data_IF_662498858500
#
_entry.id   IF_662498858500
#
_cell.length_a   1.000
_cell.length_b   1.000
_cell.length_c   1.000
_cell.angle_alpha   90.00
_cell.angle_beta   90.00
_cell.angle_gamma   90.00
#
_symmetry.space_group_name_H-M   'P 1'
#
loop_
_entity.id
_entity.type
_entity.pdbx_description
1 polymer ?
#
# COMPACT_ATOMS: atom_id res chain seq x y z
N UNK A 1 -11.99 -1.13 -11.67
CA UNK A 1 -10.68 -1.59 -11.92
C UNK A 1 -9.43 -2.06 -11.00
N UNK A 2 -9.04 -3.01 -10.22
CA UNK A 2 -8.13 -3.93 -9.59
C UNK A 2 -6.58 -3.46 -9.88
N UNK A 3 -6.11 -3.00 -9.45
CA UNK A 3 -4.72 -2.43 -9.16
C UNK A 3 -4.01 -2.99 -7.89
N UNK A 4 -2.95 -3.33 -7.67
CA UNK A 4 -1.87 -3.46 -6.70
C UNK A 4 -0.99 -2.75 -6.62
N UNK A 5 -0.45 -2.19 -5.51
CA UNK A 5 0.58 -1.15 -5.30
C UNK A 5 1.58 -1.95 -4.46
N UNK A 6 2.90 -1.79 -4.94
CA UNK A 6 4.07 -2.60 -4.89
C UNK A 6 5.24 -1.27 -4.18
N UNK A 7 5.24 -1.24 -2.76
CA UNK A 7 6.35 -0.07 -2.07
C UNK A 7 7.52 -0.44 -1.79
N UNK A 8 8.34 -0.18 -2.01
CA UNK A 8 9.92 0.09 -1.31
C UNK A 8 10.24 0.98 -0.60
N UNK A 9 10.59 0.78 0.36
CA UNK A 9 10.79 1.66 1.69
C UNK A 9 12.29 2.08 1.48
N UNK A 10 12.81 3.52 2.26
CA UNK A 10 13.67 3.89 2.24
C UNK A 10 14.55 3.18 3.40
N UNK A 11 15.59 2.48 3.71
CA UNK A 11 15.48 1.77 4.96
C UNK A 11 16.03 2.99 5.92
N UNK A 12 16.99 3.61 5.66
CA UNK A 12 17.22 4.99 6.16
C UNK A 12 16.04 5.66 7.40
N UNK A 13 15.01 5.65 6.70
CA UNK A 13 13.87 6.13 7.18
C UNK A 13 12.46 5.81 7.95
N UNK A 14 13.32 4.60 8.55
CA UNK A 14 12.42 3.76 9.33
C UNK A 14 11.55 4.30 10.66
N UNK A 15 12.29 5.49 10.97
CA UNK A 15 11.53 6.16 12.03
C UNK A 15 10.22 6.74 11.32
N UNK A 16 9.98 7.06 10.14
CA UNK A 16 8.82 7.33 10.08
C UNK A 16 7.41 6.32 10.10
N UNK A 17 7.67 5.01 10.30
CA UNK A 17 7.04 4.24 11.18
C UNK A 17 6.93 4.19 12.17
N UNK A 18 7.67 4.47 12.71
CA UNK A 18 8.04 4.43 14.15
C UNK A 18 6.97 4.96 14.81
N UNK A 19 6.81 6.62 14.40
CA UNK A 19 6.29 7.83 14.52
C UNK A 19 4.94 8.52 14.08
N UNK A 20 4.75 8.07 12.78
CA UNK A 20 3.85 8.04 11.96
C UNK A 20 2.92 7.36 11.51
N UNK A 21 2.85 6.31 12.21
CA UNK A 21 2.19 4.79 11.80
C UNK A 21 0.37 4.95 12.05
N UNK A 22 0.00 6.18 13.05
CA UNK A 22 -1.31 6.26 13.38
C UNK A 22 -1.63 6.63 12.46
N UNK A 23 -1.01 7.94 11.88
CA UNK A 23 -1.73 8.57 10.20
C UNK A 23 -1.78 8.07 9.42
N UNK A 24 -0.57 7.02 9.41
CA UNK A 24 -0.93 6.15 8.03
C UNK A 24 -2.25 5.19 8.36
N UNK A 25 -2.17 4.55 9.77
CA UNK A 25 -3.70 3.80 10.06
C UNK A 25 -5.28 4.34 10.09
N UNK A 26 -4.71 5.65 10.63
CA UNK A 26 -6.43 6.55 9.83
C UNK A 26 -6.56 6.85 7.96
N UNK A 27 -5.50 7.00 7.52
CA UNK A 27 -5.65 7.37 6.50
C UNK A 27 -6.08 5.69 5.51
N UNK A 28 -5.73 4.83 5.84
CA UNK A 28 -6.54 3.61 4.99
C UNK A 28 -8.00 3.42 5.58
N UNK A 29 -7.74 3.96 7.04
CA UNK A 29 -9.03 3.18 7.26
C UNK A 29 -9.92 4.33 6.52
N UNK A 30 -10.02 5.49 6.43
CA UNK A 30 -11.03 6.45 5.50
C UNK A 30 -10.86 5.64 4.42
N UNK A 31 -10.29 5.27 3.81
CA UNK A 31 -10.12 4.91 2.61
C UNK A 31 -10.62 3.41 1.85
N UNK A 32 -10.95 3.06 2.74
CA UNK A 32 -11.69 1.43 2.73
C UNK A 32 -12.14 0.64 1.76
N UNK A 33 -13.07 1.82 1.39
CA UNK A 33 -13.80 2.10 0.06
C UNK A 33 -13.04 1.25 -1.50
N UNK A 34 -11.54 1.92 -1.05
CA UNK A 34 -10.85 1.98 -2.29
C UNK A 34 -9.65 1.12 -2.56
N UNK A 35 -9.27 1.38 -0.76
CA UNK A 35 -8.12 0.85 -0.40
C UNK A 35 -8.34 -0.27 0.11
N UNK A 36 -8.42 -1.56 -0.64
CA UNK A 36 -9.84 -2.84 0.21
C UNK A 36 -8.58 -3.67 0.55
N UNK A 37 -7.40 -3.34 0.64
CA UNK A 37 -6.13 -4.59 1.37
C UNK A 37 -4.88 -3.84 1.39
N UNK A 38 -4.20 -3.67 2.64
CA UNK A 38 -3.26 -3.27 2.57
C UNK A 38 -1.73 -3.95 4.32
N UNK A 39 -0.88 -3.76 3.50
CA UNK A 39 0.28 -4.58 4.75
C UNK A 39 1.39 -3.85 4.55
N UNK A 40 2.30 -4.41 5.26
CA UNK A 40 3.78 -4.06 5.24
C UNK A 40 4.61 -5.24 4.75
N UNK A 41 5.20 -5.03 3.90
CA UNK A 41 6.15 -6.38 3.70
C UNK A 41 7.46 -6.23 4.11
N UNK A 42 8.25 -7.27 4.61
CA UNK A 42 9.40 -7.84 5.42
C UNK A 42 9.59 -8.97 5.05
N UNK A 43 11.10 -9.20 4.86
CA UNK A 43 11.80 -10.35 4.13
C UNK A 43 11.90 -11.57 5.16
N UNK A 44 11.59 -11.65 6.27
CA UNK A 44 11.54 -12.55 7.27
C UNK A 44 10.70 -11.55 8.50
N UNK A 45 10.03 -12.91 9.52
CA UNK A 45 9.48 -12.36 10.90
C UNK A 45 10.10 -11.77 11.52
N UNK A 46 11.32 -11.50 11.64
CA UNK A 46 12.28 -11.06 12.53
C UNK A 46 12.95 -10.15 12.00
N UNK A 47 12.35 -9.48 10.61
CA UNK A 47 12.90 -8.58 9.89
C UNK A 47 12.40 -7.39 10.03
N UNK A 48 13.06 -5.93 9.62
CA UNK A 48 12.00 -4.79 10.02
C UNK A 48 11.48 -4.51 8.29
N UNK A 49 10.35 -3.47 8.41
CA UNK A 49 9.60 -3.47 7.36
C UNK A 49 10.28 -3.01 6.18
N UNK A 50 10.24 -3.31 4.77
CA UNK A 50 11.45 -2.73 3.79
C UNK A 50 10.24 -2.15 2.42
N UNK A 51 8.90 -2.38 3.18
CA UNK A 51 8.02 -1.91 2.02
C UNK A 51 6.84 -1.95 2.66
N UNK A 52 5.67 -2.49 1.32
CA UNK A 52 3.94 -2.51 1.30
C UNK A 52 3.39 -2.96 0.21
N UNK A 53 2.24 -3.13 0.51
CA UNK A 53 1.41 -3.83 -0.96
C UNK A 53 0.19 -3.97 -0.48
N UNK A 54 -0.34 -2.86 -1.60
CA UNK A 54 -1.81 -2.45 -1.59
C UNK A 54 -2.77 -2.97 -2.35
N UNK A 55 -3.99 -3.33 -2.12
CA UNK A 55 -4.85 -3.87 -3.03
C UNK A 55 -6.17 -2.74 -3.13
N UNK A 56 -6.14 -1.99 -4.32
CA UNK A 56 -7.46 -1.27 -4.70
C UNK A 56 -7.72 -1.51 -5.33
N UNK A 57 -9.58 -1.34 -5.24
CA UNK A 57 -10.34 -0.77 -6.48
C UNK A 57 -10.29 0.48 -7.01
N UNK A 58 -10.06 0.72 -7.91
CA UNK A 58 -10.38 2.23 -8.47
C UNK A 58 -10.95 2.31 -9.94
N UNK A 59 -11.20 3.57 -10.21
CA UNK A 59 -11.84 3.73 -11.71
C UNK A 59 -10.20 4.14 -12.77
N UNK A 60 -9.40 4.41 -12.19
CA UNK A 60 -8.57 4.78 -13.53
C UNK A 60 -7.00 4.15 -12.55
N UNK A 61 -5.69 4.41 -13.17
CA UNK A 61 -4.50 4.44 -12.61
C UNK A 61 -4.10 6.10 -11.96
N UNK A 62 -4.84 7.03 -12.83
CA UNK A 62 -4.44 8.35 -11.85
C UNK A 62 -5.17 8.65 -10.48
N UNK A 63 -6.25 7.85 -10.32
CA UNK A 63 -6.52 7.57 -8.45
C UNK A 63 -6.42 6.78 -8.45
N UNK A 64 -5.39 6.10 -8.60
CA UNK A 64 -4.60 4.90 -7.67
C UNK A 64 -3.37 5.86 -7.43
N UNK A 65 -2.87 6.79 -8.18
CA UNK A 65 -1.39 7.61 -7.95
C UNK A 65 -2.07 8.67 -6.75
N UNK A 66 -3.69 9.04 -6.90
CA UNK A 66 -3.99 9.76 -5.70
C UNK A 66 -3.91 9.88 -4.48
N UNK A 67 -4.08 8.67 -3.99
CA UNK A 67 -4.39 7.66 -3.17
C UNK A 67 -3.11 7.25 -2.40
N UNK A 68 -1.96 6.97 -3.17
CA UNK A 68 -0.31 6.73 -2.95
C UNK A 68 0.06 7.99 -2.27
N UNK A 69 -0.20 9.24 -3.35
CA UNK A 69 0.41 10.10 -2.70
C UNK A 69 0.10 10.69 -1.68
N UNK A 70 -1.58 10.65 -1.58
CA UNK A 70 -1.92 11.42 -0.32
C UNK A 70 -2.04 10.94 0.89
N UNK A 71 -0.94 9.55 0.95
CA UNK A 71 -1.25 8.48 2.15
C UNK A 71 0.54 9.62 3.11
N UNK A 72 0.45 9.35 4.41
CA UNK A 72 0.97 10.23 5.22
C UNK A 72 2.42 9.65 5.01
N UNK A 73 2.83 7.99 5.05
CA UNK A 73 4.31 7.74 4.37
C UNK A 73 4.55 8.24 3.04
N UNK A 74 3.93 7.98 2.13
CA UNK A 74 4.13 8.95 1.16
C UNK A 74 4.89 10.49 1.28
N UNK A 75 3.97 11.57 1.73
CA UNK A 75 4.05 12.48 1.87
C UNK A 75 5.49 12.54 3.18
N UNK A 76 6.18 11.93 4.06
CA UNK A 76 6.57 12.38 4.90
C UNK A 76 7.98 11.58 4.29
N UNK A 77 8.30 10.48 2.66
CA UNK A 77 9.05 10.30 2.19
C UNK A 77 9.63 9.01 2.62
N UNK A 78 8.47 8.20 3.10
CA UNK A 78 9.27 6.88 3.59
C UNK A 78 9.23 5.94 2.31
N UNK A 79 8.65 6.13 1.67
CA UNK A 79 8.87 5.50 0.01
C UNK A 79 9.84 5.97 -1.02
N UNK A 80 10.61 5.01 -1.10
CA UNK A 80 11.68 5.07 -2.42
C UNK A 80 11.35 5.02 -3.75
N UNK A 81 10.02 4.10 -4.09
CA UNK A 81 9.56 3.54 -4.53
C UNK A 81 8.27 2.88 -4.87
N UNK A 82 7.56 2.91 -6.11
CA UNK A 82 6.25 2.05 -5.94
C UNK A 82 5.98 2.02 -7.10
N UNK A 83 5.33 0.63 -7.56
CA UNK A 83 4.52 -0.14 -8.88
C UNK A 83 3.84 0.01 -9.01
N UNK A 84 2.46 0.16 -10.01
CA UNK A 84 1.28 -0.18 -9.92
C UNK A 84 0.76 -1.25 -11.05
N UNK A 85 0.24 -2.21 -10.88
CA UNK A 85 0.11 -3.51 -12.02
C UNK A 85 -1.65 -3.68 -11.38
N UNK A 86 -1.84 -4.20 -12.97
CA UNK A 86 -3.30 -4.13 -12.95
C UNK A 86 -3.37 -6.08 -12.14
N UNK A 87 -4.23 -6.47 -11.50
CA UNK A 87 -4.10 -7.48 -10.69
C UNK A 87 -6.01 -8.24 -11.16
N UNK A 88 -5.82 -9.21 -11.95
CA UNK A 88 -6.99 -10.24 -11.89
C UNK A 88 -6.56 -11.92 -11.28
N UNK A 89 -8.55 -12.37 -10.43
CA UNK A 89 -7.59 -13.30 -10.18
C UNK A 89 -8.03 -14.70 -11.29
N UNK A 90 -7.15 -15.35 -10.42
CA UNK A 90 -7.20 -16.74 -11.32
C UNK A 90 -8.19 -17.56 -11.15
N UNK A 91 -8.76 -18.13 -11.59
CA UNK A 91 -10.22 -18.78 -12.57
C UNK A 91 -10.54 -19.68 -11.15
N UNK A 92 -9.88 -20.14 -10.15
CA UNK A 92 -10.09 -20.70 -9.20
C UNK A 92 -10.38 -20.03 -8.03
N UNK A 93 -9.90 -18.97 -7.76
CA UNK A 93 -10.09 -18.05 -6.84
C UNK A 93 -11.30 -16.79 -6.65
N UNK A 94 -12.26 -16.98 -7.71
CA UNK A 94 -13.28 -15.83 -8.15
C UNK A 94 -14.14 -15.43 -7.46
N UNK A 95 -14.17 -17.14 -5.99
CA UNK A 95 -15.44 -16.65 -4.84
C UNK A 95 -14.65 -16.09 -3.79
N UNK A 96 -13.34 -15.95 -3.89
CA UNK A 96 -12.50 -15.11 -3.15
C UNK A 96 -12.75 -13.54 -2.89
N UNK A 97 -13.70 -12.86 -1.40
CA UNK A 97 -13.84 -11.58 -1.67
C UNK A 97 -12.31 -10.70 -1.13
N UNK A 98 -11.79 -10.00 -1.95
CA UNK A 98 -11.32 -8.73 -2.04
C UNK A 98 -11.39 -7.79 -1.79
#
# INVERSE_FOLDING_TARGET
MRLIAIFEDHAEREWIRKEHSAAHFEYLAAHRDRIRLAGALRESPDAWYCGGLWIMEVESRDEAVQLVEADPYFKLGLRKSYRLLVWGKAPCYEAVTL
#
